data_IF_343619457353
#
_entry.id   IF_343619457353
#
_cell.length_a   1.000
_cell.length_b   1.000
_cell.length_c   1.000
_cell.angle_alpha   90.00
_cell.angle_beta   90.00
_cell.angle_gamma   90.00
#
_symmetry.space_group_name_H-M   'P 1'
#
loop_
_entity.id
_entity.type
_entity.pdbx_description
1 polymer ?
#
# COMPACT_ATOMS: atom_id res chain seq x y z
N UNK A 1 -15.76 -11.53 12.84
CA UNK A 1 -16.10 -12.29 11.65
C UNK A 1 -15.29 -12.24 10.51
N UNK A 2 -14.50 -13.65 9.53
CA UNK A 2 -13.90 -13.24 8.56
C UNK A 2 -14.27 -12.45 8.18
N UNK A 3 -13.26 -11.70 7.25
CA UNK A 3 -13.91 -10.72 6.35
C UNK A 3 -14.49 -11.42 5.06
N UNK A 4 -15.59 -11.45 4.72
CA UNK A 4 -16.26 -12.06 3.72
C UNK A 4 -15.19 -12.25 2.17
N UNK A 5 -14.52 -13.03 1.59
CA UNK A 5 -13.90 -13.32 0.47
C UNK A 5 -13.92 -12.65 -0.66
N UNK A 6 -14.04 -11.43 -0.78
CA UNK A 6 -14.42 -10.25 -1.50
C UNK A 6 -13.02 -10.50 -2.99
N UNK A 7 -13.34 -9.70 -3.53
CA UNK A 7 -11.94 -9.38 -4.71
C UNK A 7 -11.86 -8.08 -4.34
N UNK A 8 -10.15 -8.29 -4.25
CA UNK A 8 -9.93 -7.01 -3.54
C UNK A 8 -9.75 -5.81 -4.72
N UNK A 9 -9.62 -6.03 -6.29
CA UNK A 9 -9.74 -5.09 -6.86
C UNK A 9 -11.36 -4.42 -6.90
N UNK A 10 -12.46 -5.16 -6.82
CA UNK A 10 -13.98 -4.99 -7.05
C UNK A 10 -14.11 -3.95 -5.84
N UNK A 11 -13.36 -5.00 -4.35
CA UNK A 11 -13.39 -3.66 -2.98
C UNK A 11 -12.90 -2.43 -3.12
N UNK A 12 -11.99 -2.17 -3.68
CA UNK A 12 -11.08 -0.79 -3.73
C UNK A 12 -11.76 0.12 -4.58
N UNK A 13 -12.90 -0.32 -5.79
CA UNK A 13 -13.25 0.55 -6.13
C UNK A 13 -14.70 1.25 -5.90
N UNK A 14 -15.10 0.03 -4.39
CA UNK A 14 -16.22 0.35 -3.41
C UNK A 14 -15.91 1.36 -2.68
N UNK A 15 -14.70 1.44 -1.67
CA UNK A 15 -14.36 2.07 -1.30
C UNK A 15 -13.47 3.54 -1.69
N UNK A 16 -13.08 3.52 -3.26
CA UNK A 16 -12.97 4.97 -3.38
C UNK A 16 -14.24 5.77 -4.37
N UNK A 17 -15.55 5.14 -4.08
CA UNK A 17 -16.36 6.29 -4.11
C UNK A 17 -16.54 7.25 -3.53
N UNK A 18 -16.65 8.49 -4.35
CA UNK A 18 -16.59 9.67 -3.42
C UNK A 18 -18.39 9.96 -2.59
N UNK A 19 -17.93 11.02 -1.61
CA UNK A 19 -19.46 11.00 -1.12
C UNK A 19 -20.30 11.53 -2.23
N UNK A 20 -21.80 11.83 -1.88
CA UNK A 20 -22.66 12.12 -2.86
C UNK A 20 -22.51 13.56 -2.68
N UNK A 21 -22.83 14.44 -3.60
CA UNK A 21 -22.75 16.21 -4.30
C UNK A 21 -22.99 16.30 -3.02
N UNK A 22 -22.02 17.57 -2.02
CA UNK A 22 -22.25 18.67 -0.94
C UNK A 22 -22.18 17.71 0.31
N UNK A 23 -22.04 16.15 0.41
CA UNK A 23 -21.55 15.72 1.40
C UNK A 23 -20.11 15.97 1.39
N UNK A 24 -19.41 15.76 2.94
CA UNK A 24 -18.01 16.21 3.34
C UNK A 24 -17.47 14.24 3.28
N UNK A 25 -16.32 14.38 3.21
CA UNK A 25 -15.73 12.92 3.37
C UNK A 25 -15.37 12.37 4.45
N UNK A 26 -15.66 13.26 5.62
CA UNK A 26 -15.63 12.84 7.16
C UNK A 26 -16.75 13.37 7.55
N UNK A 27 -17.57 12.65 8.79
CA UNK A 27 -18.82 12.46 8.98
C UNK A 27 -18.26 12.20 10.95
N UNK A 28 -19.23 13.08 11.65
CA UNK A 28 -18.94 12.89 13.22
C UNK A 28 -19.78 11.68 13.40
N UNK A 29 -18.86 10.79 14.22
CA UNK A 29 -19.58 9.68 14.89
C UNK A 29 -20.79 9.80 15.51
N UNK A 30 -22.34 9.49 15.94
CA UNK A 30 -23.54 9.64 16.78
C UNK A 30 -22.45 9.39 18.06
N UNK A 31 -22.84 10.60 18.91
CA UNK A 31 -22.65 10.16 20.16
C UNK A 31 -21.09 10.72 20.97
N UNK A 32 -20.75 11.29 19.33
CA UNK A 32 -19.15 10.78 19.92
C UNK A 32 -18.39 12.56 20.62
N UNK A 33 -19.40 13.13 20.07
CA UNK A 33 -19.03 14.59 20.70
C UNK A 33 -19.12 14.72 22.50
N UNK A 34 -18.14 15.64 23.38
CA UNK A 34 -18.01 15.78 24.42
C UNK A 34 -18.08 17.17 24.99
N UNK A 35 -18.42 17.87 26.53
CA UNK A 35 -18.64 19.01 26.46
C UNK A 35 -17.53 19.94 25.70
N UNK A 36 -16.33 19.02 26.73
CA UNK A 36 -15.09 19.55 26.29
C UNK A 36 -14.39 19.25 24.77
N UNK A 37 -15.14 18.61 24.23
CA UNK A 37 -14.37 17.62 22.72
C UNK A 37 -15.16 17.63 21.85
N UNK A 38 -14.72 18.24 20.34
CA UNK A 38 -14.89 17.77 19.31
C UNK A 38 -15.59 16.45 18.98
N UNK A 39 -16.44 16.09 18.17
CA UNK A 39 -17.05 14.79 17.65
C UNK A 39 -16.01 14.62 17.11
N UNK A 40 -16.12 12.89 17.31
CA UNK A 40 -14.83 11.68 16.35
C UNK A 40 -15.39 11.52 15.10
N UNK A 41 -14.21 11.97 13.99
CA UNK A 41 -14.72 12.09 12.78
C UNK A 41 -14.45 10.75 11.97
N UNK A 42 -15.13 10.13 11.32
CA UNK A 42 -14.45 8.94 10.09
C UNK A 42 -14.93 9.63 8.80
N UNK A 43 -14.39 8.01 7.94
CA UNK A 43 -14.62 8.52 6.91
C UNK A 43 -16.10 8.04 6.50
N UNK A 44 -16.59 8.70 6.10
CA UNK A 44 -18.42 8.59 5.21
C UNK A 44 -18.70 7.20 5.01
N UNK A 45 -17.82 6.22 4.58
CA UNK A 45 -18.38 5.10 4.07
C UNK A 45 -18.19 4.15 5.63
N UNK A 46 -17.76 4.93 6.37
CA UNK A 46 -17.14 4.02 7.73
C UNK A 46 -17.69 4.21 9.19
N UNK A 47 -18.51 5.46 9.11
CA UNK A 47 -18.93 5.76 10.50
C UNK A 47 -19.62 4.76 11.12
N UNK A 48 -20.91 3.87 10.60
CA UNK A 48 -21.29 3.19 11.53
C UNK A 48 -21.23 1.81 11.21
N UNK A 49 -20.00 1.76 10.81
CA UNK A 49 -19.23 0.02 10.89
C UNK A 49 -18.02 -0.19 10.72
N UNK A 50 -17.35 -1.53 11.75
CA UNK A 50 -16.12 -1.32 11.90
C UNK A 50 -14.95 -0.88 10.69
N UNK A 51 -13.84 -0.17 11.27
CA UNK A 51 -12.47 0.21 10.49
C UNK A 51 -12.10 -0.88 9.46
N UNK A 52 -11.57 -0.54 8.44
CA UNK A 52 -10.94 -1.40 7.39
C UNK A 52 -9.63 -1.56 7.82
N UNK A 53 -9.94 -3.29 8.43
CA UNK A 53 -8.82 -3.45 8.74
C UNK A 53 -7.45 -3.98 7.61
N UNK A 54 -7.91 -5.00 6.53
CA UNK A 54 -7.39 -4.79 5.33
C UNK A 54 -8.41 -4.95 4.09
N UNK A 55 -7.98 -4.78 2.95
CA UNK A 55 -8.56 -4.66 1.45
C UNK A 55 -8.31 -6.41 1.00
N UNK A 56 -7.17 -6.87 1.17
CA UNK A 56 -6.64 -8.19 0.95
C UNK A 56 -6.32 -9.13 2.06
N UNK A 57 -7.25 -10.01 2.22
CA UNK A 57 -6.76 -10.98 2.90
C UNK A 57 -5.75 -12.07 2.95
N UNK A 58 -5.20 -11.50 1.35
CA UNK A 58 -3.90 -12.36 1.60
C UNK A 58 -2.76 -12.03 1.37
N UNK A 59 -2.77 -10.64 1.83
CA UNK A 59 -1.57 -9.71 1.72
C UNK A 59 -1.84 -9.08 3.46
N UNK A 60 -1.03 -9.78 4.15
CA UNK A 60 -1.10 -9.12 5.89
C UNK A 60 -0.09 -8.44 6.19
N UNK A 61 1.57 -8.93 5.68
CA UNK A 61 3.07 -8.59 5.77
C UNK A 61 3.00 -7.45 4.16
N UNK A 62 4.17 -6.64 4.52
CA UNK A 62 5.04 -6.10 3.26
C UNK A 62 5.88 -7.03 2.35
N UNK A 63 6.12 -7.93 3.04
CA UNK A 63 5.90 -8.98 1.77
C UNK A 63 5.12 -9.62 0.79
N UNK A 64 4.37 -9.54 1.69
CA UNK A 64 3.06 -10.35 0.65
C UNK A 64 2.67 -9.40 -0.18
N UNK A 65 2.43 -8.18 -0.11
CA UNK A 65 2.69 -7.10 -0.78
C UNK A 65 3.32 -6.73 -2.10
N UNK A 66 4.81 -7.04 -1.75
CA UNK A 66 5.73 -7.09 -2.65
C UNK A 66 5.42 -8.26 -3.46
N UNK A 67 5.58 -9.49 -2.96
CA UNK A 67 5.22 -10.67 -3.82
C UNK A 67 4.28 -10.43 -4.86
N UNK A 68 3.03 -10.11 -3.75
CA UNK A 68 1.60 -9.87 -4.83
C UNK A 68 1.81 -9.06 -6.13
N UNK A 69 2.34 -7.48 -5.73
CA UNK A 69 3.17 -6.28 -7.26
C UNK A 69 4.23 -7.20 -8.19
N UNK A 70 5.29 -8.11 -7.33
CA UNK A 70 5.89 -8.56 -8.13
C UNK A 70 5.30 -9.55 -9.47
N UNK A 71 4.48 -10.41 -9.03
CA UNK A 71 3.75 -11.11 -9.85
C UNK A 71 2.78 -10.05 -10.95
N UNK A 72 1.94 -9.18 -10.29
CA UNK A 72 0.74 -8.73 -11.41
C UNK A 72 2.01 -7.51 -12.14
N UNK A 73 2.62 -7.02 -11.62
CA UNK A 73 3.58 -6.37 -12.79
C UNK A 73 4.95 -6.32 -12.78
N UNK A 74 5.81 -7.39 -13.15
CA UNK A 74 6.82 -7.80 -13.07
C UNK A 74 7.54 -6.74 -13.71
N UNK A 75 7.72 -5.97 -14.89
CA UNK A 75 7.98 -5.50 -15.55
C UNK A 75 7.46 -3.63 -15.54
N UNK A 76 6.94 -3.25 -14.59
CA UNK A 76 6.99 -2.11 -14.14
C UNK A 76 8.58 -1.39 -13.42
N UNK A 77 8.69 -0.29 -13.33
CA UNK A 77 9.72 0.03 -12.52
C UNK A 77 9.28 0.30 -11.29
N UNK A 78 10.30 -0.88 -10.38
CA UNK A 78 10.46 -0.96 -8.75
C UNK A 78 11.19 0.00 -8.14
N UNK A 79 12.41 -0.04 -8.30
CA UNK A 79 13.71 0.87 -7.49
C UNK A 79 14.15 1.60 -8.42
N UNK A 80 14.27 2.87 -8.17
CA UNK A 80 15.33 3.92 -9.30
C UNK A 80 16.38 3.99 -8.11
N UNK A 81 17.10 4.41 -8.79
CA UNK A 81 18.84 5.20 -8.12
C UNK A 81 19.34 5.99 -9.44
N UNK A 82 20.20 6.89 -8.85
CA UNK A 82 20.91 8.10 -9.97
C UNK A 82 22.65 7.71 -9.70
N UNK A 83 23.17 7.06 -11.30
CA UNK A 83 24.26 6.32 -10.73
C UNK A 83 25.13 7.97 -10.57
N UNK A 84 26.49 7.53 -9.92
CA UNK A 84 27.27 8.75 -9.83
C UNK A 84 28.44 8.40 -10.61
N UNK A 85 28.77 9.63 -11.41
CA UNK A 85 29.87 9.60 -12.63
C UNK A 85 31.04 9.73 -12.26
N UNK A 86 31.92 9.41 -11.41
CA UNK A 86 33.20 9.64 -10.81
C UNK A 86 34.08 10.65 -11.81
N UNK A 87 34.07 10.51 -12.71
CA UNK A 87 34.94 11.20 -13.90
C UNK A 87 34.54 12.98 -13.83
N UNK A 88 32.95 13.33 -14.09
CA UNK A 88 32.53 14.51 -13.60
C UNK A 88 31.98 14.79 -12.79
N UNK A 89 32.01 14.18 -11.61
CA UNK A 89 31.35 14.47 -10.94
C UNK A 89 29.94 14.98 -10.44
N UNK A 90 29.09 14.21 -11.07
CA UNK A 90 27.75 14.54 -11.46
C UNK A 90 26.86 13.39 -11.41
N UNK A 91 25.87 13.38 -10.79
CA UNK A 91 24.87 12.10 -10.73
C UNK A 91 24.07 12.48 -12.27
N UNK A 92 23.89 11.12 -12.72
CA UNK A 92 22.98 10.89 -14.21
C UNK A 92 21.29 10.94 -13.80
N UNK A 93 20.74 10.44 -14.84
CA UNK A 93 19.25 10.66 -14.96
C UNK A 93 19.31 8.96 -14.04
N UNK A 94 17.39 8.83 -13.69
CA UNK A 94 17.25 7.73 -12.84
C UNK A 94 17.77 6.29 -13.75
N UNK A 95 18.00 5.56 -13.31
CA UNK A 95 17.88 4.33 -13.84
C UNK A 95 17.11 3.67 -12.97
N UNK A 96 16.38 2.11 -13.48
CA UNK A 96 15.34 2.17 -12.70
C UNK A 96 15.65 0.22 -12.95
N UNK A 97 15.20 -0.21 -12.15
CA UNK A 97 15.21 -1.83 -11.64
C UNK A 97 13.51 -2.34 -11.72
N UNK A 98 13.31 -2.80 -12.45
CA UNK A 98 11.41 -3.76 -12.47
C UNK A 98 11.50 -4.42 -11.25
N UNK A 99 10.60 -4.92 -10.80
CA UNK A 99 9.92 -6.01 -9.49
C UNK A 99 10.55 -7.21 -9.95
N UNK A 100 10.69 -7.37 -11.06
CA UNK A 100 10.73 -8.98 -11.10
C UNK A 100 12.56 -9.27 -11.07
N UNK A 101 13.07 -8.31 -11.38
CA UNK A 101 14.70 -7.68 -11.04
C UNK A 101 14.60 -7.89 -9.60
N UNK A 102 14.22 -6.87 -9.09
CA UNK A 102 13.99 -6.85 -7.67
C UNK A 102 14.04 -8.21 -7.26
N UNK A 103 12.90 -8.81 -7.22
CA UNK A 103 12.27 -10.23 -6.55
C UNK A 103 13.47 -11.12 -6.93
N UNK A 104 13.92 -11.20 -8.00
CA UNK A 104 15.48 -11.67 -8.35
C UNK A 104 16.38 -11.70 -7.19
N UNK A 105 17.33 -10.61 -6.98
CA UNK A 105 18.11 -9.81 -6.27
C UNK A 105 17.77 -9.94 -5.06
N UNK A 106 16.91 -9.84 -4.67
CA UNK A 106 16.09 -9.83 -3.08
C UNK A 106 16.36 -11.64 -2.97
N UNK A 107 16.54 -12.59 -3.50
CA UNK A 107 16.22 -14.21 -3.55
C UNK A 107 17.84 -14.44 -3.02
N UNK A 108 18.59 -14.07 -4.31
CA UNK A 108 19.95 -13.90 -4.66
C UNK A 108 20.70 -13.87 -3.63
N UNK A 109 20.44 -12.24 -2.75
CA UNK A 109 20.80 -11.61 -1.58
C UNK A 109 20.87 -12.96 -0.49
N UNK A 110 19.47 -13.13 -0.26
CA UNK A 110 18.94 -14.02 1.02
C UNK A 110 19.59 -15.31 0.66
N UNK A 111 19.76 -15.80 -0.16
CA UNK A 111 20.38 -17.61 -0.04
C UNK A 111 21.82 -17.25 0.37
N UNK A 112 22.70 -16.10 -0.39
CA UNK A 112 23.78 -15.52 0.32
C UNK A 112 23.92 -15.65 1.43
N UNK A 113 22.93 -15.12 2.62
CA UNK A 113 23.23 -14.36 4.08
C UNK A 113 22.91 -15.74 4.35
N UNK A 114 22.31 -16.75 3.88
CA UNK A 114 21.80 -18.17 4.35
C UNK A 114 23.14 -18.93 4.64
N UNK A 115 23.86 -18.57 3.69
CA UNK A 115 25.51 -19.44 3.66
C UNK A 115 26.49 -19.00 4.66
N UNK A 116 26.02 -17.60 5.36
CA UNK A 116 26.99 -17.26 6.32
C UNK A 116 26.93 -17.60 7.92
N UNK A 117 27.83 -18.58 8.14
CA UNK A 117 28.17 -19.05 9.36
C UNK A 117 29.56 -18.31 9.90
#
# INVERSE_FOLDING_TARGET
>A
MAPTVQDPDTYVKTIRASPPPGSPYSLAIPGSAREDRSGIYRHYQFVDKPLLQTIDPECLTSHDFFEKAARKRPNARCLGHRPWDPVTKTYGNYQWITYAETAERRKNFGVGLVELH
#
